data_IF_967188531770
#
_entry.id   IF_967188531770
#
_cell.length_a   1.000
_cell.length_b   1.000
_cell.length_c   1.000
_cell.angle_alpha   90.00
_cell.angle_beta   90.00
_cell.angle_gamma   90.00
#
_symmetry.space_group_name_H-M   'P 1'
#
loop_
_entity.id
_entity.type
_entity.pdbx_description
1 polymer ?
#
# COMPACT_ATOMS: atom_id res chain seq x y z
N UNK A 1 1.61 -46.86 71.74
CA UNK A 1 2.43 -47.24 70.82
C UNK A 1 2.20 -46.46 69.48
N UNK A 2 2.55 -45.60 69.11
CA UNK A 2 1.96 -44.86 67.28
C UNK A 2 2.23 -45.76 66.14
N UNK A 3 1.25 -45.96 65.36
CA UNK A 3 0.86 -45.31 64.27
C UNK A 3 -0.04 -46.37 63.23
N UNK A 4 -0.52 -45.04 62.49
CA UNK A 4 -1.62 -44.96 61.53
C UNK A 4 -0.66 -45.67 60.19
N UNK A 5 -1.92 -46.26 59.60
CA UNK A 5 -1.51 -46.25 57.87
C UNK A 5 -3.02 -46.96 57.35
N UNK A 6 -4.03 -46.31 57.15
CA UNK A 6 -5.20 -46.54 55.97
C UNK A 6 -4.87 -47.11 55.00
N UNK A 7 -4.82 -48.81 54.45
CA UNK A 7 -4.74 -49.45 53.18
C UNK A 7 -6.35 -49.51 52.76
N UNK A 8 -6.77 -48.71 51.52
CA UNK A 8 -8.22 -49.15 51.50
C UNK A 8 -7.96 -49.03 49.59
N UNK A 9 -8.10 -50.10 49.12
CA UNK A 9 -8.68 -51.05 48.49
C UNK A 9 -8.28 -50.45 46.52
N UNK A 10 -7.57 -50.88 46.22
CA UNK A 10 -7.94 -50.38 44.56
C UNK A 10 -9.09 -51.48 43.98
N UNK A 11 -10.09 -50.72 43.49
CA UNK A 11 -10.99 -51.03 42.77
C UNK A 11 -10.46 -50.82 41.12
N UNK A 12 -10.57 -51.62 40.17
CA UNK A 12 -10.00 -52.01 39.24
C UNK A 12 -11.67 -50.75 38.21
N UNK A 13 -11.28 -50.15 37.33
CA UNK A 13 -12.43 -49.22 36.28
C UNK A 13 -11.84 -49.83 35.18
N UNK A 14 -12.27 -50.38 33.98
CA UNK A 14 -12.15 -50.54 32.85
C UNK A 14 -12.13 -49.18 31.85
N UNK A 15 -10.72 -48.98 31.86
CA UNK A 15 -10.87 -47.75 30.79
C UNK A 15 -10.92 -48.67 28.93
N UNK A 16 -11.76 -47.99 28.42
CA UNK A 16 -11.26 -48.35 26.58
C UNK A 16 -10.10 -47.82 26.49
N UNK A 17 -9.21 -48.40 25.77
CA UNK A 17 -8.48 -48.21 24.77
C UNK A 17 -9.20 -47.80 23.32
N UNK A 18 -9.56 -46.29 23.72
CA UNK A 18 -9.44 -46.13 22.25
C UNK A 18 -8.04 -45.79 21.31
N UNK A 19 -8.31 -46.62 20.75
CA UNK A 19 -7.07 -46.47 19.78
C UNK A 19 -7.40 -44.91 18.96
N UNK A 20 -7.12 -44.07 18.94
CA UNK A 20 -7.37 -42.74 18.31
C UNK A 20 -5.90 -43.04 17.53
N UNK A 21 -6.74 -43.63 16.78
CA UNK A 21 -5.83 -42.99 14.66
C UNK A 21 -5.72 -41.28 14.84
N UNK A 22 -4.43 -41.11 15.55
CA UNK A 22 -4.34 -39.72 14.88
C UNK A 22 -3.58 -39.94 13.84
N UNK A 23 -4.26 -39.31 12.86
CA UNK A 23 -3.73 -39.56 11.24
C UNK A 23 -3.50 -37.76 12.40
N UNK A 24 -1.94 -37.88 11.64
CA UNK A 24 -1.20 -36.50 11.53
C UNK A 24 -1.37 -36.20 10.52
N UNK A 25 -2.61 -34.94 10.42
CA UNK A 25 -2.89 -34.06 9.32
C UNK A 25 -1.84 -33.24 9.21
N UNK A 26 -0.67 -33.36 8.62
CA UNK A 26 0.30 -32.56 8.07
C UNK A 26 -0.39 -31.65 7.42
N UNK A 27 -0.87 -30.29 8.57
CA UNK A 27 -1.07 -29.27 7.80
C UNK A 27 0.02 -28.20 7.48
N UNK A 28 0.44 -28.48 5.95
CA UNK A 28 0.86 -27.63 5.39
C UNK A 28 0.71 -26.22 5.54
N UNK A 29 2.14 -25.53 5.86
CA UNK A 29 1.88 -24.07 6.34
C UNK A 29 1.33 -23.30 4.73
N UNK A 30 0.51 -22.57 4.46
CA UNK A 30 0.06 -21.89 3.77
C UNK A 30 1.44 -21.15 2.70
N UNK A 31 1.16 -21.21 1.76
CA UNK A 31 2.21 -20.53 0.94
C UNK A 31 1.88 -18.84 0.87
N UNK A 32 3.44 -18.37 1.24
CA UNK A 32 3.43 -16.83 0.88
C UNK A 32 2.48 -16.34 0.13
N UNK A 33 2.06 -17.08 -1.44
CA UNK A 33 1.34 -16.31 -2.44
C UNK A 33 -0.01 -16.31 -2.06
N UNK A 34 -0.36 -17.76 -0.94
CA UNK A 34 -1.89 -17.81 -1.18
C UNK A 34 -2.41 -16.91 0.08
N UNK A 35 -1.09 -16.83 0.92
CA UNK A 35 -1.71 -16.11 1.95
C UNK A 35 -1.53 -14.22 1.58
N UNK A 36 -0.58 -13.87 0.62
CA UNK A 36 -0.28 -12.71 0.18
C UNK A 36 -1.95 -11.84 -0.35
N UNK A 37 -2.61 -13.10 -1.48
CA UNK A 37 -3.35 -12.88 -2.16
C UNK A 37 -5.02 -12.69 -1.14
N UNK A 38 -4.48 -13.19 -0.02
CA UNK A 38 -5.59 -12.46 1.09
C UNK A 38 -5.94 -11.30 1.34
N UNK A 39 -4.56 -10.47 0.96
CA UNK A 39 -4.51 -8.97 1.24
C UNK A 39 -4.92 -8.39 0.09
N UNK A 40 -5.41 -6.59 0.14
CA UNK A 40 -5.79 -6.09 -0.32
C UNK A 40 -4.44 -4.94 -0.65
N UNK A 41 -4.46 -4.24 -1.95
CA UNK A 41 -3.44 -3.58 -1.92
C UNK A 41 -3.42 -2.41 -1.53
N UNK A 42 -2.28 -1.88 -0.74
CA UNK A 42 -2.20 -0.71 0.42
C UNK A 42 -3.15 0.90 -0.52
N UNK A 43 -2.31 0.80 -1.88
CA UNK A 43 -2.26 2.05 -2.62
C UNK A 43 -0.94 2.39 -2.49
N UNK A 44 -0.65 3.96 -3.60
CA UNK A 44 0.70 4.80 -3.38
C UNK A 44 0.20 5.93 -3.18
N UNK A 45 1.54 6.25 -2.04
CA UNK A 45 1.98 7.55 -1.73
C UNK A 45 3.10 8.32 -2.45
N UNK A 46 2.96 9.72 -2.42
CA UNK A 46 3.74 10.15 -3.68
C UNK A 46 4.82 10.72 -2.20
N UNK A 47 5.93 10.86 -2.29
CA UNK A 47 7.29 11.18 -1.32
C UNK A 47 6.53 12.86 -1.31
N UNK A 48 6.75 13.33 -2.06
CA UNK A 48 6.56 15.22 -2.65
C UNK A 48 5.00 15.37 -1.89
N UNK A 49 3.92 14.80 -1.64
CA UNK A 49 2.97 14.79 -0.87
C UNK A 49 3.20 14.43 0.44
N UNK A 50 3.78 13.44 0.68
CA UNK A 50 3.91 12.67 2.04
C UNK A 50 4.64 14.19 3.11
N UNK A 51 5.87 14.18 1.99
CA UNK A 51 6.71 15.18 2.94
C UNK A 51 6.14 16.99 3.36
N UNK A 52 4.93 17.54 2.19
CA UNK A 52 4.29 18.25 2.37
C UNK A 52 3.63 18.35 3.34
N UNK A 53 2.63 17.07 4.00
CA UNK A 53 1.71 17.26 5.08
C UNK A 53 2.74 17.07 6.52
N UNK A 54 3.95 16.50 5.79
CA UNK A 54 4.49 16.21 7.65
C UNK A 54 5.81 17.66 7.80
N UNK A 55 5.62 18.69 6.74
CA UNK A 55 6.35 20.04 7.02
C UNK A 55 7.63 19.41 7.11
N UNK A 56 8.04 18.36 5.84
CA UNK A 56 9.71 18.59 5.78
C UNK A 56 9.91 18.66 3.89
N UNK A 57 10.75 19.33 3.95
CA UNK A 57 11.48 19.89 2.31
C UNK A 57 11.91 18.43 1.35
N UNK A 58 11.03 18.60 1.03
CA UNK A 58 11.73 17.97 -0.14
C UNK A 58 12.84 18.14 -1.29
N UNK A 59 13.52 17.02 -1.19
CA UNK A 59 15.07 17.60 -1.90
C UNK A 59 14.74 16.59 -3.59
N UNK A 60 14.81 17.31 -4.29
CA UNK A 60 14.64 16.68 -5.82
C UNK A 60 15.88 16.01 -5.89
N UNK A 61 15.16 14.51 -6.52
CA UNK A 61 16.41 13.83 -7.27
C UNK A 61 16.35 13.91 -8.54
N UNK A 62 17.58 13.63 -8.99
CA UNK A 62 18.05 13.53 -10.51
C UNK A 62 17.24 12.41 -11.49
N UNK A 63 17.29 12.59 -12.51
CA UNK A 63 16.90 11.59 -13.05
C UNK A 63 17.74 11.15 -14.18
N UNK A 64 17.92 9.78 -14.85
CA UNK A 64 18.22 9.06 -15.88
C UNK A 64 17.92 8.62 -17.07
N UNK A 65 18.06 9.80 -18.13
CA UNK A 65 17.17 9.32 -19.49
C UNK A 65 17.55 7.49 -19.69
N UNK A 66 16.34 6.66 -19.87
CA UNK A 66 16.24 5.84 -20.52
C UNK A 66 17.16 5.07 -21.84
N UNK A 67 17.97 4.76 -21.96
CA UNK A 67 18.50 4.03 -23.05
C UNK A 67 17.44 4.43 -24.45
N UNK A 68 16.06 3.45 -24.50
CA UNK A 68 15.25 3.25 -25.08
C UNK A 68 14.44 4.31 -24.88
N UNK A 69 14.24 5.59 -24.02
CA UNK A 69 12.87 6.61 -23.96
C UNK A 69 11.87 5.60 -22.71
N UNK A 70 12.33 4.81 -22.50
CA UNK A 70 11.33 3.95 -21.51
C UNK A 70 11.83 2.64 -20.47
N UNK A 71 11.04 2.47 -19.51
CA UNK A 71 11.90 1.33 -18.61
C UNK A 71 11.59 -0.03 -19.79
N UNK A 72 12.86 -0.84 -19.58
CA UNK A 72 12.70 -2.39 -20.20
C UNK A 72 12.51 -3.38 -19.41
N UNK A 73 11.61 -3.23 -17.93
CA UNK A 73 11.69 -3.70 -16.71
C UNK A 73 11.99 -3.20 -15.27
N UNK A 74 11.56 -3.87 -14.58
CA UNK A 74 11.92 -3.51 -13.14
C UNK A 74 13.04 -4.36 -12.50
N UNK A 75 13.70 -3.61 -11.31
CA UNK A 75 14.64 -4.24 -10.33
C UNK A 75 14.09 -4.39 -9.27
N UNK A 76 13.98 -5.36 -8.62
CA UNK A 76 13.59 -5.45 -7.29
C UNK A 76 14.68 -6.03 -6.13
N UNK A 77 14.66 -4.73 -5.29
CA UNK A 77 15.57 -4.64 -4.39
C UNK A 77 14.98 -5.25 -2.64
N UNK A 78 15.64 -5.80 -1.95
CA UNK A 78 15.48 -4.76 0.11
C UNK A 78 16.14 -4.45 0.44
N UNK A 79 15.76 -3.47 1.36
CA UNK A 79 16.45 -2.29 2.21
C UNK A 79 17.68 -2.77 2.75
N UNK A 80 17.96 -4.56 3.24
CA UNK A 80 19.24 -4.69 4.17
C UNK A 80 19.24 -3.07 5.31
N UNK A 81 17.35 -2.83 5.90
CA UNK A 81 17.61 -2.13 7.19
C UNK A 81 16.44 -3.41 7.98
N UNK A 82 16.66 -4.10 8.72
CA UNK A 82 15.49 -4.65 9.45
C UNK A 82 14.71 -3.65 10.31
N UNK A 83 13.14 -3.54 10.09
CA UNK A 83 12.12 -2.99 10.88
C UNK A 83 12.03 -1.32 10.16
N UNK A 84 12.96 -0.78 9.36
CA UNK A 84 12.68 0.20 9.20
C UNK A 84 11.31 0.07 7.85
N UNK A 85 10.79 1.75 8.32
CA UNK A 85 9.07 1.39 7.50
C UNK A 85 9.53 1.98 5.74
N UNK A 86 8.32 1.75 5.10
CA UNK A 86 8.68 2.53 3.63
C UNK A 86 9.09 3.81 3.63
N UNK A 87 7.94 4.31 4.98
CA UNK A 87 8.05 6.11 5.44
C UNK A 87 9.76 6.36 6.14
N UNK A 88 10.17 5.32 6.53
CA UNK A 88 11.77 5.66 7.21
C UNK A 88 12.43 5.97 6.21
N UNK A 89 12.57 5.21 5.51
CA UNK A 89 13.36 4.69 4.01
C UNK A 89 13.35 6.12 2.84
N UNK A 90 12.00 6.29 3.06
CA UNK A 90 11.63 7.38 1.99
C UNK A 90 12.26 8.78 2.78
N UNK A 91 12.21 9.21 3.65
CA UNK A 91 12.72 9.97 4.89
C UNK A 91 14.56 10.19 4.89
N UNK A 92 15.05 9.02 5.10
CA UNK A 92 16.30 8.72 5.26
C UNK A 92 16.53 9.16 3.33
N UNK A 93 16.21 8.50 2.48
CA UNK A 93 16.62 8.90 1.43
C UNK A 93 16.71 10.60 0.61
N UNK A 94 15.05 10.84 1.23
CA UNK A 94 14.83 12.37 0.69
C UNK A 94 16.09 13.49 1.35
N UNK A 95 16.28 12.65 2.87
CA UNK A 95 17.57 13.56 3.41
C UNK A 95 18.85 13.31 2.59
N UNK A 96 19.49 11.93 2.41
CA UNK A 96 20.87 11.57 2.83
C UNK A 96 21.08 11.21 0.67
N UNK A 97 20.09 11.16 -0.14
CA UNK A 97 20.84 10.13 -1.45
C UNK A 97 22.08 11.29 -2.44
N UNK A 98 21.89 12.66 -1.87
CA UNK A 98 23.32 13.16 -2.22
C UNK A 98 24.73 12.77 -1.76
N UNK A 99 24.26 12.05 -0.54
CA UNK A 99 25.59 12.13 0.57
C UNK A 99 26.33 10.77 0.15
N UNK A 100 24.94 9.38 -0.52
CA UNK A 100 25.38 8.09 -0.42
C UNK A 100 25.21 8.25 -2.27
N UNK A 101 24.62 9.27 -3.00
CA UNK A 101 24.32 9.12 -4.47
C UNK A 101 23.59 7.58 -4.94
N UNK A 102 22.38 7.47 -4.09
CA UNK A 102 22.10 6.73 -4.59
C UNK A 102 20.28 6.85 -4.01
N UNK A 103 19.55 6.36 -4.39
CA UNK A 103 18.03 6.26 -4.29
C UNK A 103 17.32 5.75 -5.31
N UNK A 104 15.87 5.54 -5.61
CA UNK A 104 14.90 4.21 -5.84
C UNK A 104 13.88 4.76 -6.29
N UNK A 105 12.95 4.12 -7.07
CA UNK A 105 12.04 4.64 -7.67
C UNK A 105 10.35 5.00 -6.18
N UNK A 106 10.39 3.52 -5.82
CA UNK A 106 9.42 3.64 -4.46
C UNK A 106 10.19 2.60 -3.50
N UNK A 107 9.49 2.64 -2.24
CA UNK A 107 9.61 2.07 -0.82
C UNK A 107 8.44 1.35 -0.79
N UNK A 108 8.36 0.18 -0.66
CA UNK A 108 7.23 -0.77 -0.24
C UNK A 108 7.21 -1.24 1.28
N UNK A 109 5.88 -0.96 2.01
CA UNK A 109 5.88 -2.07 3.29
C UNK A 109 4.80 -2.84 3.44
N UNK A 110 4.08 -3.39 4.05
CA UNK A 110 3.38 -4.23 4.81
C UNK A 110 2.02 -3.33 4.89
N UNK A 111 2.42 -1.81 4.43
CA UNK A 111 1.03 -0.89 5.38
C UNK A 111 1.30 -0.11 3.85
N UNK A 112 2.05 0.39 3.33
CA UNK A 112 2.42 0.80 2.24
C UNK A 112 3.32 1.18 0.95
N UNK A 113 2.83 1.89 -0.01
CA UNK A 113 4.07 2.01 -1.11
C UNK A 113 4.07 3.62 -1.20
N UNK A 114 5.45 4.19 -1.30
CA UNK A 114 5.64 5.30 -0.84
C UNK A 114 6.88 5.59 -2.76
N UNK A 115 6.03 6.32 -3.11
CA UNK A 115 6.99 6.46 -4.46
C UNK A 115 7.75 8.17 -4.59
N UNK A 116 9.25 7.71 -4.12
CA UNK A 116 10.55 8.61 -4.66
C UNK A 116 10.56 9.28 -6.07
N UNK A 117 10.10 9.19 -7.36
CA UNK A 117 10.03 9.33 -8.31
C UNK A 117 9.14 9.01 -9.10
N UNK A 118 9.19 9.78 -10.13
CA UNK A 118 8.52 9.35 -11.80
C UNK A 118 9.15 8.34 -12.49
N UNK A 119 8.21 7.10 -12.69
CA UNK A 119 9.29 5.99 -13.36
C UNK A 119 9.24 5.93 -14.95
N UNK A 120 9.10 7.15 -15.30
CA UNK A 120 9.56 7.62 -16.74
C UNK A 120 10.43 7.99 -17.15
N UNK A 121 11.74 7.86 -15.44
CA UNK A 121 13.19 8.41 -15.95
C UNK A 121 14.18 7.50 -15.14
N UNK A 122 14.84 6.50 -15.15
CA UNK A 122 15.58 5.85 -14.61
C UNK A 122 16.23 7.02 -12.97
N UNK A 123 16.52 5.65 -12.27
CA UNK A 123 17.07 6.18 -10.44
C UNK A 123 18.41 5.54 -10.73
N UNK A 124 19.03 5.66 -9.14
CA UNK A 124 20.65 5.51 -9.03
C UNK A 124 20.84 4.67 -7.87
N UNK A 125 20.35 3.08 -8.34
CA UNK A 125 19.71 2.09 -7.39
C UNK A 125 20.21 0.47 -7.54
N UNK A 126 21.11 0.37 -8.79
CA UNK A 126 21.09 -0.84 -9.51
C UNK A 126 22.41 -0.96 -10.15
N UNK A 127 23.13 0.44 -9.79
CA UNK A 127 24.45 0.56 -10.60
C UNK A 127 24.58 0.91 -12.44
N UNK A 128 25.31 1.22 -12.76
CA UNK A 128 25.43 2.04 -14.21
C UNK A 128 24.67 1.31 -15.88
N UNK A 129 24.82 0.16 -15.40
CA UNK A 129 24.36 -0.81 -16.25
C UNK A 129 22.66 -0.95 -16.12
N UNK A 130 22.03 -0.74 -15.31
CA UNK A 130 20.70 -0.73 -15.38
C UNK A 130 19.86 0.32 -14.65
N UNK A 131 20.57 1.29 -14.41
CA UNK A 131 19.94 2.32 -13.89
C UNK A 131 19.48 3.46 -14.92
N UNK A 132 19.82 3.31 -16.35
CA UNK A 132 18.86 3.71 -17.60
C UNK A 132 17.95 2.57 -18.45
N UNK A 133 18.04 1.08 -17.52
CA UNK A 133 16.97 0.28 -18.12
C UNK A 133 16.03 0.16 -17.16
N UNK A 134 16.08 0.15 -16.20
CA UNK A 134 15.17 -0.37 -15.49
C UNK A 134 14.12 0.46 -14.10
N UNK A 135 13.26 0.16 -13.72
CA UNK A 135 12.58 1.13 -12.62
C UNK A 135 13.04 0.05 -11.37
N UNK A 136 13.00 0.82 -10.07
CA UNK A 136 13.85 0.29 -9.03
C UNK A 136 13.20 0.22 -7.82
N UNK A 137 12.88 -1.14 -7.15
CA UNK A 137 11.38 -0.76 -6.32
C UNK A 137 12.64 -1.26 -5.03
N UNK A 138 12.77 -1.16 -3.77
CA UNK A 138 12.61 -1.52 -2.64
C UNK A 138 11.41 -2.32 -1.65
N UNK A 139 11.83 -3.08 -1.20
CA UNK A 139 11.08 -4.08 -0.23
C UNK A 139 11.72 -3.80 1.14
N UNK A 140 10.70 -2.88 1.82
CA UNK A 140 11.20 -3.04 3.38
C UNK A 140 11.52 -4.42 3.72
N UNK A 141 12.65 -4.71 5.02
CA UNK A 141 12.39 -6.12 5.47
C UNK A 141 11.30 -5.94 6.91
N UNK A 142 10.31 -6.65 6.98
CA UNK A 142 9.20 -7.33 7.32
C UNK A 142 9.53 -7.91 8.92
N UNK A 143 8.77 -7.95 9.68
CA UNK A 143 9.28 -8.54 11.10
C UNK A 143 8.17 -9.73 11.43
N UNK A 144 7.49 -9.69 10.41
CA UNK A 144 6.46 -11.66 11.06
C UNK A 144 5.99 -11.85 9.39
N UNK A 145 5.85 -12.87 9.71
CA UNK A 145 5.23 -13.71 8.22
C UNK A 145 3.85 -13.02 7.30
N UNK A 146 2.90 -12.04 8.02
CA UNK A 146 1.40 -11.89 8.04
C UNK A 146 2.13 -10.32 7.02
N UNK A 147 2.72 -9.76 7.79
CA UNK A 147 3.94 -8.34 7.24
C UNK A 147 4.50 -8.62 5.97
N UNK A 148 5.28 -9.71 5.67
CA UNK A 148 6.23 -9.90 4.66
C UNK A 148 5.45 -10.22 3.48
N UNK A 149 4.23 -11.08 3.87
CA UNK A 149 2.71 -11.84 2.92
C UNK A 149 2.06 -10.00 2.53
N UNK A 150 2.09 -9.32 3.73
CA UNK A 150 1.16 -7.69 2.82
C UNK A 150 2.42 -7.59 1.68
N UNK A 151 3.40 -7.13 2.36
CA UNK A 151 4.55 -6.18 1.87
C UNK A 151 4.90 -6.94 0.44
N UNK A 152 5.18 -8.47 0.03
CA UNK A 152 5.22 -8.61 -1.60
C UNK A 152 3.90 -8.69 -2.31
N UNK A 153 2.92 -8.67 -1.39
CA UNK A 153 1.71 -8.59 -2.15
C UNK A 153 1.43 -6.73 -2.71
N UNK A 154 1.91 -6.35 -2.05
CA UNK A 154 1.73 -5.10 -1.98
C UNK A 154 2.85 -4.32 -3.57
N UNK A 155 4.27 -5.14 -3.39
CA UNK A 155 5.14 -5.01 -4.29
C UNK A 155 4.12 -5.33 -5.33
N UNK A 156 4.42 -6.65 -5.57
CA UNK A 156 3.68 -7.60 -6.47
C UNK A 156 2.49 -6.84 -7.58
N UNK A 157 1.62 -6.16 -6.96
CA UNK A 157 0.91 -5.23 -7.48
C UNK A 157 1.03 -4.02 -7.95
N UNK A 158 2.07 -3.22 -7.40
CA UNK A 158 2.80 -2.22 -8.09
C UNK A 158 3.77 -2.74 -9.42
N UNK A 159 4.16 -3.64 -9.00
CA UNK A 159 5.07 -4.19 -10.13
C UNK A 159 4.18 -4.41 -11.75
N UNK A 160 2.95 -5.21 -11.16
CA UNK A 160 2.51 -5.38 -12.22
C UNK A 160 1.29 -4.59 -13.14
N UNK A 161 0.98 -3.47 -12.65
CA UNK A 161 0.29 -2.28 -12.86
C UNK A 161 1.82 -1.25 -13.42
N UNK A 162 2.94 -1.31 -12.87
CA UNK A 162 4.32 -0.74 -13.79
C UNK A 162 4.22 -1.20 -15.14
N UNK A 163 3.89 -2.67 -15.35
CA UNK A 163 4.18 -3.21 -16.34
C UNK A 163 3.29 -2.84 -17.13
N UNK A 164 1.72 -3.03 -16.93
CA UNK A 164 0.91 -2.49 -17.95
C UNK A 164 1.00 -0.99 -18.35
N UNK A 165 1.60 -0.22 -17.67
CA UNK A 165 1.54 1.20 -17.99
C UNK A 165 2.64 1.41 -18.98
N UNK A 166 3.79 0.77 -18.83
CA UNK A 166 5.04 0.67 -20.18
C UNK A 166 4.80 -0.34 -21.24
N UNK A 167 3.68 -0.95 -21.18
CA UNK A 167 3.30 -2.54 -22.07
C UNK A 167 4.42 -2.88 -21.81
N UNK A 168 5.02 -3.53 -20.94
CA UNK A 168 5.92 -5.18 -20.67
C UNK A 168 5.66 -6.01 -20.10
N UNK A 169 5.26 -6.97 -20.44
CA UNK A 169 5.01 -8.29 -20.13
C UNK A 169 5.56 -9.12 -19.23
N UNK A 170 5.48 -9.56 -18.01
CA UNK A 170 6.12 -10.17 -17.05
C UNK A 170 6.82 -11.32 -17.76
N UNK A 171 8.81 -11.45 -17.54
CA UNK A 171 9.61 -11.78 -17.68
C UNK A 171 10.29 -12.50 -16.78
N UNK A 172 11.31 -13.35 -16.10
CA UNK A 172 11.91 -13.73 -15.37
C UNK A 172 13.09 -13.92 -15.38
N UNK A 173 13.87 -12.90 -15.28
CA UNK A 173 15.20 -12.66 -16.20
C UNK A 173 16.61 -13.16 -14.99
N UNK A 174 15.74 -13.95 -13.84
CA UNK A 174 16.55 -14.33 -12.81
C UNK A 174 17.73 -15.22 -13.15
N UNK A 175 17.38 -16.48 -14.66
CA UNK A 175 17.85 -17.70 -14.83
C UNK A 175 18.25 -17.15 -15.72
N UNK A 176 17.96 -16.19 -16.92
CA UNK A 176 19.03 -16.45 -18.39
C UNK A 176 19.78 -14.81 -18.30
N UNK A 177 19.15 -14.10 -17.54
CA UNK A 177 19.74 -12.45 -18.05
C UNK A 177 18.98 -11.77 -19.10
N UNK A 178 17.57 -12.32 -19.25
CA UNK A 178 16.91 -11.46 -20.59
C UNK A 178 15.43 -11.67 -19.89
N UNK A 179 14.54 -10.55 -19.91
CA UNK A 179 12.92 -10.09 -19.43
C UNK A 179 12.99 -8.63 -19.02
N UNK A 180 12.01 -8.92 -18.32
CA UNK A 180 11.51 -7.38 -17.58
C UNK A 180 11.17 -7.25 -16.18
N UNK A 181 11.13 -8.62 -14.96
CA UNK A 181 11.87 -9.04 -13.88
C UNK A 181 13.09 -9.52 -13.49
N UNK A 182 13.71 -8.38 -12.60
CA UNK A 182 15.27 -8.71 -12.40
C UNK A 182 15.16 -8.58 -10.81
N UNK A 183 15.49 -9.29 -10.07
CA UNK A 183 16.43 -8.98 -8.94
C UNK A 183 17.66 -8.58 -8.86
N UNK A 184 18.10 -7.50 -8.27
CA UNK A 184 19.60 -7.11 -8.14
C UNK A 184 20.76 -8.13 -8.25
N UNK A 185 20.60 -8.98 -7.56
CA UNK A 185 21.45 -10.21 -7.53
C UNK A 185 21.51 -10.40 -9.62
N UNK A 186 20.88 -10.51 -9.90
CA UNK A 186 20.37 -11.06 -11.36
C UNK A 186 21.58 -9.91 -12.16
N UNK A 187 21.37 -8.63 -11.87
CA UNK A 187 21.50 -7.24 -12.42
C UNK A 187 23.23 -7.76 -12.17
N UNK A 188 23.37 -8.09 -11.10
CA UNK A 188 25.05 -7.97 -10.21
C UNK A 188 25.37 -9.32 -11.50
N UNK A 189 24.94 -10.72 -11.43
CA UNK A 189 25.10 -11.45 -12.45
C UNK A 189 25.39 -11.33 -14.01
N UNK A 190 24.44 -10.68 -14.65
CA UNK A 190 24.13 -10.84 -15.96
C UNK A 190 25.13 -9.44 -16.74
N UNK A 191 24.71 -8.44 -15.96
CA UNK A 191 24.32 -6.97 -16.22
C UNK A 191 25.95 -6.56 -15.84
N UNK A 192 26.51 -6.55 -14.54
CA UNK A 192 27.57 -6.08 -13.62
C UNK A 192 27.48 -4.65 -13.47
N UNK A 193 28.26 -4.24 -13.06
CA UNK A 193 28.61 -2.76 -12.20
C UNK A 193 27.74 -2.23 -11.06
N UNK A 194 27.59 -3.90 -10.10
CA UNK A 194 27.34 -3.66 -8.62
C UNK A 194 27.34 -5.51 -8.68
N UNK A 195 27.49 -5.79 -7.17
CA UNK A 195 28.15 -7.06 -6.52
C UNK A 195 26.88 -7.14 -5.58
N UNK A 196 25.30 -6.06 -5.57
CA UNK A 196 25.10 -6.74 -4.58
C UNK A 196 23.78 -7.93 -4.66
N UNK A 197 23.43 -8.80 -3.54
CA UNK A 197 23.10 -10.45 -3.63
C UNK A 197 21.33 -10.47 -3.48
N UNK A 198 20.52 -8.92 -3.38
CA UNK A 198 19.14 -8.80 -2.94
C UNK A 198 18.18 -9.22 -4.04
N UNK A 199 17.27 -9.67 -3.83
CA UNK A 199 16.88 -9.54 -2.21
C UNK A 199 17.09 -11.33 -1.70
N UNK A 200 17.79 -12.01 -2.36
CA UNK A 200 17.39 -13.17 -2.38
C UNK A 200 17.68 -13.90 -0.77
N UNK A 201 18.89 -13.07 0.09
CA UNK A 201 19.02 -13.22 1.67
C UNK A 201 17.54 -13.07 2.38
N UNK A 202 17.05 -12.01 2.17
CA UNK A 202 15.90 -11.60 2.89
C UNK A 202 14.34 -12.15 2.27
N UNK A 203 14.37 -12.86 1.34
CA UNK A 203 13.18 -13.66 0.68
C UNK A 203 13.47 -15.14 1.52
N UNK A 204 14.96 -15.49 1.40
CA UNK A 204 14.98 -17.22 1.85
C UNK A 204 14.72 -17.15 3.19
N UNK A 205 14.92 -15.86 4.24
CA UNK A 205 14.41 -15.67 5.80
C UNK A 205 12.81 -16.40 5.77
N UNK A 206 11.83 -16.47 4.41
CA UNK A 206 10.79 -16.52 4.78
C UNK A 206 10.10 -17.93 3.93
N UNK A 207 11.63 -18.56 3.83
CA UNK A 207 10.94 -19.84 2.81
C UNK A 207 10.28 -19.16 1.43
N UNK A 208 10.89 -18.41 0.81
CA UNK A 208 10.54 -17.67 -0.41
C UNK A 208 11.56 -17.28 -1.03
N UNK A 209 10.99 -17.31 -2.71
CA UNK A 209 12.42 -17.12 -3.71
C UNK A 209 11.90 -15.87 -4.84
N UNK A 210 12.65 -15.74 -5.52
CA UNK A 210 12.28 -14.64 -6.56
C UNK A 210 11.16 -15.02 -8.16
N UNK A 211 11.67 -16.57 -7.85
CA UNK A 211 10.31 -17.26 -8.75
C UNK A 211 9.02 -17.68 -8.17
N UNK A 212 8.75 -17.62 -6.95
CA UNK A 212 7.49 -17.21 -5.92
C UNK A 212 7.25 -16.13 -5.96
N UNK A 213 7.78 -14.98 -5.88
CA UNK A 213 7.61 -13.81 -6.45
C UNK A 213 6.94 -13.37 -7.41
N UNK A 214 7.82 -13.53 -8.82
CA UNK A 214 7.75 -13.41 -10.04
C UNK A 214 5.78 -14.15 -10.54
N UNK A 215 5.83 -15.16 -9.94
CA UNK A 215 4.87 -15.86 -9.99
C UNK A 215 3.20 -14.93 -9.83
N UNK A 216 3.69 -14.60 -8.08
CA UNK A 216 2.51 -13.34 -7.66
C UNK A 216 2.85 -11.88 -8.62
N UNK A 217 3.67 -11.14 -9.05
CA UNK A 217 3.72 -10.16 -10.40
C UNK A 217 2.23 -10.80 -11.35
N UNK A 218 3.33 -11.98 -11.83
CA UNK A 218 2.29 -12.50 -13.20
C UNK A 218 0.83 -13.03 -12.88
N UNK A 219 0.34 -13.57 -11.73
CA UNK A 219 -0.99 -13.70 -11.77
C UNK A 219 -1.57 -12.40 -11.43
N UNK A 220 -1.05 -10.93 -10.89
CA UNK A 220 -1.55 -9.63 -10.59
C UNK A 220 -1.54 -9.03 -11.93
N UNK A 221 -0.53 -9.48 -13.34
CA UNK A 221 -0.79 -9.02 -14.47
C UNK A 221 -1.66 -9.23 -14.74
N UNK A 222 -1.83 -10.65 -15.21
CA UNK A 222 -3.13 -11.40 -15.89
C UNK A 222 -4.76 -11.16 -15.46
N UNK A 223 -4.46 -10.97 -14.25
CA UNK A 223 -6.13 -10.44 -13.57
C UNK A 223 -6.57 -8.92 -14.05
N UNK A 224 -5.26 -7.85 -14.27
CA UNK A 224 -5.56 -6.61 -14.37
C UNK A 224 -6.52 -6.62 -16.35
N UNK A 225 -4.86 -7.53 -16.97
CA UNK A 225 -5.51 -8.02 -18.26
C UNK A 225 -7.17 -8.23 -18.41
N UNK A 226 -7.63 -9.16 -17.49
CA UNK A 226 -9.04 -10.01 -17.71
C UNK A 226 -9.87 -8.33 -17.30
N UNK A 227 -9.36 -7.32 -16.77
CA UNK A 227 -10.64 -6.78 -16.44
C UNK A 227 -10.36 -5.44 -18.03
N UNK A 228 -9.76 -5.31 -18.89
CA UNK A 228 -9.43 -4.46 -19.74
C UNK A 228 -10.17 -4.87 -21.22
N UNK A 229 -11.02 -6.36 -20.89
CA UNK A 229 -11.72 -7.07 -22.08
C UNK A 229 -13.09 -7.00 -22.21
N UNK A 230 -13.66 -6.60 -20.35
CA UNK A 230 -14.96 -6.85 -20.54
C UNK A 230 -15.91 -5.44 -20.44
N UNK A 231 -15.41 -5.06 -22.22
CA UNK A 231 -16.36 -3.79 -22.80
C UNK A 231 -16.82 -4.45 -23.56
N UNK A 232 -18.45 -5.29 -23.76
CA UNK A 232 -19.60 -5.05 -24.37
C UNK A 232 -20.63 -5.33 -23.69
N UNK A 233 -21.38 -4.92 -23.23
CA UNK A 233 -23.04 -4.84 -23.49
C UNK A 233 -23.73 -3.97 -22.51
N UNK A 234 -24.37 -2.97 -23.09
CA UNK A 234 -25.63 -2.09 -22.68
C UNK A 234 -25.76 -1.77 -21.56
N UNK A 235 -25.69 -0.77 -20.49
CA UNK A 235 -25.78 -0.94 -19.59
C UNK A 235 -27.02 -1.01 -18.68
N UNK A 236 -28.07 -0.99 -19.33
CA UNK A 236 -29.35 -0.59 -19.01
C UNK A 236 -30.19 -1.99 -18.89
N UNK A 237 -29.95 -3.06 -18.70
CA UNK A 237 -30.88 -4.20 -18.74
C UNK A 237 -29.80 -5.22 -17.78
N UNK A 238 -29.19 -5.20 -16.55
CA UNK A 238 -29.23 -6.26 -15.80
C UNK A 238 -28.79 -5.87 -14.50
N UNK A 239 -29.94 -6.65 -13.67
CA UNK A 239 -29.97 -6.23 -12.07
C UNK A 239 -29.17 -7.66 -11.64
N UNK A 240 -27.96 -7.84 -11.69
CA UNK A 240 -26.94 -8.78 -10.75
C UNK A 240 -26.10 -7.83 -10.26
N UNK A 241 -25.39 -7.47 -9.02
CA UNK A 241 -24.53 -6.91 -8.44
C UNK A 241 -23.13 -7.18 -8.63
N UNK A 242 -22.86 -6.58 -9.15
CA UNK A 242 -20.96 -6.34 -9.38
C UNK A 242 -20.35 -6.06 -8.16
N UNK A 243 -19.59 -6.99 -7.18
CA UNK A 243 -19.33 -6.58 -6.61
C UNK A 243 -17.69 -6.19 -6.79
N UNK A 244 -18.08 -4.54 -6.11
CA UNK A 244 -16.55 -3.75 -6.15
C UNK A 244 -15.48 -3.84 -5.05
N UNK A 245 -14.52 -3.75 -5.34
CA UNK A 245 -13.30 -3.87 -4.72
C UNK A 245 -13.11 -2.73 -3.85
N UNK A 246 -11.69 -2.85 -2.62
CA UNK A 246 -10.89 -1.82 -2.40
C UNK A 246 -10.06 -1.78 -1.02
N UNK A 247 -8.88 -1.76 -0.62
CA UNK A 247 -7.56 -1.73 0.33
C UNK A 247 -8.05 -0.89 1.50
N UNK A 248 -7.09 -0.88 2.30
CA UNK A 248 -7.24 0.26 3.35
C UNK A 248 -6.59 1.75 2.57
N UNK A 249 -8.11 2.55 3.27
CA UNK A 249 -7.50 3.93 2.61
C UNK A 249 -7.68 5.07 3.86
N UNK A 250 -7.21 5.92 3.70
CA UNK A 250 -7.43 6.74 4.96
C UNK A 250 -8.35 8.17 4.18
N UNK A 251 -8.63 7.87 6.03
CA UNK A 251 -10.00 8.79 6.08
C UNK A 251 -9.67 10.66 5.28
N UNK A 252 -9.74 11.27 5.07
CA UNK A 252 -9.76 13.04 4.17
C UNK A 252 -10.15 14.23 5.14
N UNK A 253 -10.99 13.48 5.87
CA UNK A 253 -12.08 13.80 7.20
C UNK A 253 -12.70 13.10 7.82
N UNK A 254 -12.85 13.85 9.62
CA UNK A 254 -13.55 12.42 10.52
C UNK A 254 -14.90 12.44 9.89
N UNK A 255 -14.77 10.86 10.37
CA UNK A 255 -16.27 10.23 9.42
C UNK A 255 -17.36 9.37 10.48
N UNK A 256 -18.24 9.73 10.41
CA UNK A 256 -19.29 9.06 11.46
C UNK A 256 -19.49 7.53 10.72
N UNK A 257 -19.95 6.58 11.60
CA UNK A 257 -20.17 5.57 11.03
C UNK A 257 -21.44 5.78 10.91
N UNK A 258 -22.10 4.63 9.45
CA UNK A 258 -23.17 4.53 9.21
C UNK A 258 -23.81 2.96 9.13
N UNK A 259 -25.25 2.80 9.38
CA UNK A 259 -25.20 1.21 9.14
C UNK A 259 -25.92 1.41 8.25
N UNK A 260 -26.53 -0.03 7.36
CA UNK A 260 -27.13 -0.56 6.11
C UNK A 260 -27.98 0.66 5.43
N UNK A 261 -28.79 1.09 6.79
CA UNK A 261 -30.42 1.54 6.20
C UNK A 261 -29.85 3.19 6.20
N UNK A 262 -28.84 4.04 6.09
CA UNK A 262 -28.17 4.89 6.70
C UNK A 262 -28.68 5.68 7.45
N UNK A 263 -28.51 5.24 8.65
CA UNK A 263 -28.89 5.77 10.16
C UNK A 263 -27.21 5.70 10.78
N UNK A 264 -26.95 7.24 10.84
CA UNK A 264 -25.70 7.36 11.43
C UNK A 264 -25.76 6.60 12.69
N UNK A 265 -24.66 6.40 13.47
CA UNK A 265 -24.29 6.14 14.91
C UNK A 265 -23.20 6.94 15.66
N UNK A 266 -22.89 6.83 16.73
CA UNK A 266 -22.11 7.30 17.82
C UNK A 266 -20.91 6.98 17.47
N UNK A 267 -20.53 6.10 16.68
CA UNK A 267 -18.95 5.86 16.14
C UNK A 267 -18.42 7.16 15.60
N UNK A 268 -17.59 7.31 15.42
CA UNK A 268 -16.60 8.32 14.89
C UNK A 268 -15.47 8.04 14.38
N UNK A 269 -14.48 7.81 12.96
CA UNK A 269 -13.40 8.12 13.04
C UNK A 269 -12.59 9.03 12.76
N UNK A 270 -11.49 9.51 13.05
CA UNK A 270 -10.51 10.92 12.80
C UNK A 270 -10.25 10.68 11.54
N UNK A 271 -10.13 12.49 11.16
CA UNK A 271 -8.87 12.29 9.49
C UNK A 271 -7.94 11.99 10.25
N UNK A 272 -7.13 11.08 8.81
CA UNK A 272 -5.87 10.26 8.93
C UNK A 272 -6.25 9.23 9.28
N UNK A 273 -7.31 8.30 9.95
CA UNK A 273 -7.48 7.14 9.99
C UNK A 273 -7.56 5.90 8.82
N UNK A 274 -7.02 4.91 8.81
CA UNK A 274 -7.28 3.71 7.66
C UNK A 274 -8.45 3.07 7.46
N UNK A 275 -9.38 2.88 7.03
CA UNK A 275 -10.27 1.78 6.65
C UNK A 275 -10.39 1.53 5.93
N UNK A 276 -10.50 -0.18 5.46
CA UNK A 276 -10.54 -0.67 4.86
C UNK A 276 -12.32 -0.33 3.82
N UNK A 277 -12.10 -0.37 2.66
CA UNK A 277 -13.53 -0.08 1.96
C UNK A 277 -13.92 -1.49 1.08
N UNK A 278 -14.77 -2.02 1.70
CA UNK A 278 -15.03 -3.67 1.37
C UNK A 278 -16.28 -3.43 -0.18
N UNK A 279 -16.88 -1.83 -0.83
CA UNK A 279 -17.61 -1.63 -1.57
C UNK A 279 -18.33 -0.70 -1.08
N UNK A 280 -19.01 -0.30 -2.07
CA UNK A 280 -20.15 0.88 -1.85
C UNK A 280 -21.59 0.73 -2.12
N UNK A 281 -22.54 1.32 -1.33
CA UNK A 281 -24.02 1.42 -1.18
C UNK A 281 -24.23 3.03 -1.20
N UNK A 282 -25.04 3.29 -2.33
CA UNK A 282 -25.69 4.22 -2.59
C UNK A 282 -27.23 4.09 -1.74
N UNK A 283 -27.13 5.19 -0.41
CA UNK A 283 -28.25 5.46 0.02
C UNK A 283 -28.36 6.46 0.46
N UNK A 284 -30.17 6.85 0.12
CA UNK A 284 -30.65 8.50 -0.22
C UNK A 284 -30.29 9.10 -0.66
N UNK A 285 -29.55 8.61 -2.34
CA UNK A 285 -28.95 9.21 -3.14
C UNK A 285 -27.59 9.95 -3.22
N UNK A 286 -27.06 9.42 -2.03
CA UNK A 286 -25.41 10.02 -1.41
C UNK A 286 -24.40 8.42 -1.28
N UNK A 287 -23.19 8.36 -2.02
CA UNK A 287 -22.79 7.16 -2.22
C UNK A 287 -22.25 6.93 -0.51
N UNK A 288 -21.81 6.04 -0.20
CA UNK A 288 -21.25 5.47 1.01
C UNK A 288 -20.43 4.39 0.90
N UNK A 289 -19.16 3.98 1.32
CA UNK A 289 -17.91 3.02 1.75
C UNK A 289 -18.32 2.05 2.16
N UNK A 290 -18.98 0.48 2.47
CA UNK A 290 -19.03 -0.04 3.48
C UNK A 290 -17.85 -0.25 3.81
N UNK A 291 -17.28 -0.44 5.23
CA UNK A 291 -16.03 -0.76 5.88
C UNK A 291 -15.90 -2.00 7.04
N UNK A 292 -16.87 -2.21 6.95
CA UNK A 292 -17.14 -3.55 8.37
C UNK A 292 -18.96 -3.99 7.92
N UNK A 293 -19.01 -5.18 8.61
CA UNK A 293 -19.96 -5.89 9.17
C UNK A 293 -21.31 -4.25 9.70
N UNK A 294 -22.39 -4.31 8.93
CA UNK A 294 -22.88 -3.19 8.79
C UNK A 294 -22.79 -1.57 9.24
N UNK A 295 -21.60 -1.45 8.64
CA UNK A 295 -20.80 -0.51 8.99
C UNK A 295 -20.38 0.35 7.80
N UNK A 296 -20.57 1.55 7.33
CA UNK A 296 -20.54 2.14 5.97
C UNK A 296 -19.77 3.94 6.52
N UNK A 297 -19.19 4.36 5.79
CA UNK A 297 -18.88 5.94 5.96
C UNK A 297 -19.09 6.80 4.47
N UNK A 298 -19.46 8.14 4.62
CA UNK A 298 -19.58 8.57 3.96
C UNK A 298 -18.44 8.69 2.47
N UNK A 299 -18.56 8.44 1.63
CA UNK A 299 -17.70 8.41 0.56
C UNK A 299 -17.13 9.93 0.28
N UNK A 300 -17.78 10.91 0.24
CA UNK A 300 -17.36 12.26 0.82
C UNK A 300 -15.89 12.37 1.47
N UNK A 301 -15.61 11.60 2.09
CA UNK A 301 -14.71 11.49 3.87
C UNK A 301 -13.54 10.79 3.00
N UNK A 302 -13.62 10.34 2.51
CA UNK A 302 -12.35 9.37 1.52
C UNK A 302 -12.23 9.98 -0.25
N UNK A 303 -13.12 10.37 -0.80
CA UNK A 303 -13.17 11.00 -1.70
C UNK A 303 -12.87 12.65 -2.93
N UNK A 304 -12.07 12.53 -2.71
CA UNK A 304 -11.93 14.04 -2.49
C UNK A 304 -12.63 15.00 -3.52
N UNK A 305 -13.33 15.76 -3.51
CA UNK A 305 -14.13 17.08 -4.25
C UNK A 305 -12.72 17.82 -4.94
N UNK A 306 -12.41 18.40 -5.82
CA UNK A 306 -11.22 19.25 -6.32
C UNK A 306 -11.91 20.60 -6.26
N UNK A 307 -11.88 21.44 -6.13
CA UNK A 307 -11.85 22.70 -6.12
C UNK A 307 -11.35 24.06 -6.45
N UNK A 308 -11.60 25.43 -6.73
CA UNK A 308 -10.49 25.69 -7.19
C UNK A 308 -10.86 26.99 -6.45
N UNK A 309 -9.43 27.69 -6.26
CA UNK A 309 -8.77 28.99 -5.12
C UNK A 309 -9.65 29.99 -6.14
N UNK A 310 -10.21 30.50 -5.18
CA UNK A 310 -10.76 32.05 -5.70
C UNK A 310 -9.92 32.95 -5.51
N UNK A 311 -9.59 32.98 -3.65
CA UNK A 311 -9.12 34.18 -3.26
C UNK A 311 -7.52 33.59 -2.74
N UNK A 312 -6.90 34.14 -3.24
CA UNK A 312 -5.40 34.03 -2.34
C UNK A 312 -5.75 33.65 -0.55
N UNK A 313 -5.55 32.84 0.31
CA UNK A 313 -5.43 32.34 1.27
C UNK A 313 -4.39 31.49 1.81
N UNK A 314 -4.31 31.22 3.37
CA UNK A 314 -3.76 30.38 3.95
C UNK A 314 -4.63 29.17 4.35
N UNK A 315 -3.31 27.86 4.83
CA UNK A 315 -4.17 26.71 5.42
C UNK A 315 -4.20 27.20 6.47
N UNK A 316 -4.97 26.64 7.59
CA UNK A 316 -5.24 26.60 8.64
C UNK A 316 -4.86 25.17 9.41
N UNK A 317 -4.71 25.00 10.75
CA UNK A 317 -4.91 23.91 11.29
C UNK A 317 -6.30 23.32 11.98
N UNK A 318 -6.25 22.08 12.65
CA UNK A 318 -7.23 22.16 13.19
C UNK A 318 -7.50 22.72 13.98
N UNK A 319 -6.93 23.60 14.94
CA UNK A 319 -7.39 24.59 16.08
C UNK A 319 -7.91 25.97 15.07
N UNK A 320 -7.88 26.02 13.99
CA UNK A 320 -8.02 27.17 13.54
C UNK A 320 -6.53 28.70 12.98
N UNK A 321 -5.88 27.71 14.01
CA UNK A 321 -4.81 28.36 13.76
C UNK A 321 -3.70 28.75 12.16
N UNK A 322 -3.54 29.78 11.43
CA UNK A 322 -2.81 29.85 10.39
C UNK A 322 -1.72 29.42 9.92
N UNK A 323 -1.45 28.87 9.18
CA UNK A 323 0.05 28.36 8.62
C UNK A 323 0.04 29.67 8.05
N UNK A 324 1.36 30.09 7.99
CA UNK A 324 1.63 31.54 7.50
C UNK A 324 2.72 31.06 6.22
N UNK A 325 2.95 29.59 6.62
CA UNK A 325 3.98 29.26 5.47
C UNK A 325 3.37 28.04 4.18
N UNK A 326 2.13 28.25 4.51
CA UNK A 326 1.18 27.37 3.64
C UNK A 326 0.17 28.28 3.05
N UNK A 327 0.78 29.40 2.11
CA UNK A 327 0.16 29.92 1.33
C UNK A 327 -0.61 28.93 -0.15
N UNK A 328 -2.05 29.46 -0.05
CA UNK A 328 -2.66 29.17 -1.49
C UNK A 328 -2.60 30.39 -2.61
N UNK A 329 -2.43 30.25 -3.46
CA UNK A 329 -2.56 30.88 -4.95
C UNK A 329 -4.01 31.26 -5.19
N UNK A 330 -4.82 31.89 -5.40
CA UNK A 330 -5.83 32.66 -6.36
C UNK A 330 -5.61 31.23 -7.65
N UNK A 331 -6.27 30.65 -8.42
CA UNK A 331 -6.48 29.84 -9.40
C UNK A 331 -5.81 28.25 -8.95
N UNK A 332 -5.46 28.04 -7.48
CA UNK A 332 -5.12 26.88 -7.55
C UNK A 332 -6.14 25.79 -7.29
N UNK A 333 -6.11 24.41 -7.65
CA UNK A 333 -6.65 23.41 -7.67
C UNK A 333 -5.90 22.79 -6.21
N UNK A 334 -7.20 22.66 -5.46
CA UNK A 334 -7.34 21.72 -4.18
C UNK A 334 -8.33 20.82 -4.34
N UNK A 335 -7.73 19.76 -3.37
CA UNK A 335 -8.29 18.49 -2.97
C UNK A 335 -9.19 18.60 -1.69
N UNK A 336 -10.29 18.61 -1.58
CA UNK A 336 -11.41 19.00 -0.33
C UNK A 336 -11.83 17.85 0.22
N UNK A 337 -12.27 17.08 1.53
CA UNK A 337 -12.50 16.06 1.34
C UNK A 337 -13.94 16.73 2.94
N UNK A 338 -14.84 15.60 2.56
CA UNK A 338 -16.51 16.13 3.73
C UNK A 338 -17.01 16.87 3.34
N UNK A 339 -17.73 16.65 4.54
CA UNK A 339 -18.86 18.63 4.57
C UNK A 339 -17.77 19.34 4.87
N UNK A 340 -18.10 20.95 4.68
CA UNK A 340 -17.46 22.13 5.48
C UNK A 340 -17.88 22.00 7.16
N UNK A 341 -16.82 21.96 7.80
CA UNK A 341 -16.70 21.92 9.62
C UNK A 341 -16.49 23.90 9.98
N UNK A 342 -16.82 23.75 11.20
CA UNK A 342 -16.80 25.54 11.28
C UNK A 342 -15.46 25.12 12.87
N UNK A 343 -14.24 26.40 12.30
CA UNK A 343 -13.94 26.34 13.43
C UNK A 343 -13.68 27.53 13.85
N UNK A 344 -13.89 28.13 15.03
CA UNK A 344 -13.72 29.74 16.10
C UNK A 344 -14.64 30.51 14.94
N UNK A 345 -16.00 29.92 14.52
CA UNK A 345 -17.17 30.73 13.60
C UNK A 345 -16.53 30.76 12.43
N UNK A 346 -16.23 30.18 11.82
CA UNK A 346 -15.77 30.04 10.24
C UNK A 346 -15.74 28.79 9.45
N UNK A 347 -15.87 28.54 8.48
CA UNK A 347 -16.45 27.51 7.78
C UNK A 347 -14.82 26.97 6.96
N UNK A 348 -14.75 26.05 7.30
CA UNK A 348 -13.67 25.58 6.33
C UNK A 348 -14.03 24.25 5.52
N UNK A 349 -12.98 23.57 4.70
CA UNK A 349 -12.95 22.30 4.34
C UNK A 349 -11.54 21.80 5.17
N UNK A 350 -11.66 20.46 4.84
CA UNK A 350 -10.54 19.49 5.01
C UNK A 350 -9.81 19.16 3.91
N UNK A 351 -8.83 19.35 3.77
CA UNK A 351 -7.82 18.88 2.80
C UNK A 351 -7.04 17.52 3.53
N UNK A 352 -6.87 17.50 4.65
CA UNK A 352 -6.36 16.15 4.86
C UNK A 352 -6.53 15.98 6.57
N UNK A 353 -5.82 15.27 6.86
CA UNK A 353 -6.45 15.12 8.80
C UNK A 353 -5.53 16.95 9.42
N UNK A 354 -4.83 17.34 9.05
CA UNK A 354 -4.06 17.95 10.12
C UNK A 354 -4.44 19.60 8.95
N UNK A 355 -4.65 20.04 7.46
CA UNK A 355 -4.66 21.02 6.81
C UNK A 355 -6.36 21.26 6.65
N UNK A 356 -6.84 22.85 7.04
CA UNK A 356 -7.99 23.13 6.05
C UNK A 356 -7.58 24.54 5.32
N UNK A 357 -8.65 24.66 4.58
CA UNK A 357 -8.69 25.61 4.12
C UNK A 357 -10.26 26.70 4.27
N UNK A 358 -10.11 28.02 4.46
CA UNK A 358 -11.58 28.64 3.80
C UNK A 358 -12.74 28.34 2.98
N UNK A 359 -13.57 27.87 3.76
CA UNK A 359 -14.59 27.49 2.44
C UNK A 359 -15.18 29.14 1.61
N UNK A 360 -15.18 30.06 2.04
CA UNK A 360 -15.33 31.03 1.44
C UNK A 360 -14.26 31.62 0.25
N UNK A 361 -13.24 31.34 0.21
CA UNK A 361 -12.05 31.46 -0.58
C UNK A 361 -11.95 30.18 -1.66
N UNK A 362 -12.61 29.16 -2.02
CA UNK A 362 -12.53 28.32 -3.13
C UNK A 362 -14.49 28.10 -3.43
N UNK A 363 -14.09 27.72 -4.85
CA UNK A 363 -15.39 26.99 -5.07
C UNK A 363 -15.29 25.97 -5.46
#
# INVERSE_FOLDING_TARGET
MKLKKILATLIAVLGLITVANVQSENVHAESINTLAQKYKYSGVTYLYKMLKLEGIKYNKFPGVEYENGKPEGIVVHETDDPGATAHDEAIYFNREWMNINAYVHAFVDSKQIIQMRSPDMGTWGAGPKANNRFIQIELCEENSRDAFAKSVNNDAIYIAKLLHRYDLKPDNACDDGEGTIWSHHAVSTYLGGTDHVDPDGYFAKWGYDMDQFYSLIEYYYNLQKKNEHTYTKDPNKTKEEVPAVQGAVTLGHDAYIYTEKGKKTKTLKEAGSPVVVMGYKTINKKKYYKIGKDQYVDASNIDATVRTVKNETYLHTRSGRVEKQNKVKEGSRVLTYGSKITIKGQKYYALNATQYILAKDIE
#
